data_IF_763972355279
#
_entry.id   IF_763972355279
#
_cell.length_a   1.000
_cell.length_b   1.000
_cell.length_c   1.000
_cell.angle_alpha   90.00
_cell.angle_beta   90.00
_cell.angle_gamma   90.00
#
_symmetry.space_group_name_H-M   'P 1'
#
loop_
_entity.id
_entity.type
_entity.pdbx_description
1 polymer ?
#
# COMPACT_ATOMS: atom_id res chain seq x y z
N UNK A 1 18.29 -16.08 9.87
CA UNK A 1 17.74 -14.65 10.15
C UNK A 1 16.25 -14.48 10.27
N UNK A 2 16.05 -14.52 11.80
CA UNK A 2 14.55 -14.07 12.15
C UNK A 2 14.35 -12.55 11.33
N UNK A 3 13.54 -12.63 10.55
CA UNK A 3 12.81 -11.13 10.38
C UNK A 3 11.97 -11.26 11.34
N UNK A 4 12.72 -9.52 11.62
CA UNK A 4 11.42 -8.28 12.31
C UNK A 4 10.27 -8.56 12.65
N UNK A 5 9.16 -9.40 13.23
CA UNK A 5 7.66 -9.96 13.10
C UNK A 5 7.11 -8.77 12.54
N UNK A 6 7.42 -7.26 12.76
CA UNK A 6 6.91 -6.12 11.97
C UNK A 6 7.04 -6.07 10.68
N UNK A 7 8.14 -6.56 10.04
CA UNK A 7 8.49 -6.20 9.02
C UNK A 7 7.52 -7.35 8.24
N UNK A 8 7.73 -8.42 9.03
CA UNK A 8 6.94 -9.60 8.23
C UNK A 8 5.82 -9.39 8.12
N UNK A 9 4.97 -8.55 9.31
CA UNK A 9 3.83 -7.96 8.71
C UNK A 9 3.39 -6.93 7.49
N UNK A 10 4.36 -6.36 7.49
CA UNK A 10 3.91 -5.03 6.49
C UNK A 10 4.18 -6.02 5.00
N UNK A 11 5.39 -7.24 4.77
CA UNK A 11 4.79 -7.68 3.97
C UNK A 11 3.91 -8.62 3.59
N UNK A 12 2.88 -9.07 4.37
CA UNK A 12 1.91 -9.53 4.35
C UNK A 12 1.08 -9.03 4.25
N UNK A 13 1.27 -7.78 4.73
CA UNK A 13 -0.23 -6.56 4.63
C UNK A 13 -0.04 -6.09 2.66
N UNK A 14 1.15 -5.78 2.34
CA UNK A 14 1.62 -5.92 0.86
C UNK A 14 0.71 -6.46 0.53
N UNK A 15 1.10 -8.41 0.12
CA UNK A 15 0.86 -8.75 -0.49
C UNK A 15 -0.55 -9.26 -0.54
N UNK A 16 -1.25 -9.17 0.53
CA UNK A 16 -2.72 -9.65 0.95
C UNK A 16 -3.57 -8.46 0.39
N UNK A 17 -2.91 -6.87 0.31
CA UNK A 17 -3.19 -5.66 -0.71
C UNK A 17 -2.88 -6.18 -2.05
N UNK A 18 -1.97 -6.53 -2.49
CA UNK A 18 -2.01 -7.32 -4.37
C UNK A 18 -3.17 -8.04 -4.73
N UNK A 19 -3.05 -9.25 -3.62
CA UNK A 19 -4.04 -10.28 -3.80
C UNK A 19 -5.50 -9.88 -3.90
N UNK A 20 -6.08 -8.93 -3.01
CA UNK A 20 -7.47 -8.22 -3.04
C UNK A 20 -7.65 -7.61 -3.75
N UNK A 21 -6.59 -7.28 -4.48
CA UNK A 21 -6.98 -6.09 -5.61
C UNK A 21 -7.03 -7.14 -7.18
N UNK A 22 -6.07 -8.01 -7.02
CA UNK A 22 -5.90 -9.26 -8.43
C UNK A 22 -7.47 -9.50 -8.48
N UNK A 23 -7.89 -10.15 -7.62
CA UNK A 23 -9.50 -10.37 -7.41
C UNK A 23 -10.53 -9.26 -7.74
N UNK A 24 -10.27 -8.15 -7.02
CA UNK A 24 -11.84 -7.30 -7.03
C UNK A 24 -11.43 -6.15 -8.01
N UNK A 25 -10.36 -5.37 -8.74
CA UNK A 25 -10.54 -4.63 -9.45
C UNK A 25 -9.02 -4.96 -10.63
N UNK A 26 -9.43 -5.98 -11.54
CA UNK A 26 -8.63 -6.95 -12.58
C UNK A 26 -8.18 -5.30 -13.66
N UNK A 27 -7.32 -5.07 -13.54
CA UNK A 27 -6.27 -4.33 -14.67
C UNK A 27 -6.49 -5.19 -15.45
N UNK A 28 -6.43 -4.86 -17.23
CA UNK A 28 -6.03 -5.15 -18.23
C UNK A 28 -4.92 -5.12 -18.31
N UNK A 29 -4.54 -3.66 -18.20
CA UNK A 29 -2.67 -4.11 -18.92
C UNK A 29 -2.38 -4.41 -17.45
N UNK A 30 -0.93 -5.19 -18.02
CA UNK A 30 -0.24 -5.31 -17.05
C UNK A 30 0.68 -4.24 -16.55
N UNK A 31 1.05 -3.56 -17.05
CA UNK A 31 2.32 -2.43 -17.04
C UNK A 31 1.37 -1.80 -15.78
N UNK A 32 0.45 -1.45 -16.03
CA UNK A 32 -0.46 -0.84 -15.34
C UNK A 32 -0.71 -1.65 -13.72
N UNK A 33 -1.08 -2.84 -13.79
CA UNK A 33 -1.12 -3.95 -12.40
C UNK A 33 0.22 -3.73 -11.54
N UNK A 34 1.58 -3.73 -12.26
CA UNK A 34 2.70 -3.78 -11.76
C UNK A 34 3.31 -2.09 -11.13
N UNK A 35 3.05 -1.48 -11.72
CA UNK A 35 3.04 0.08 -11.47
C UNK A 35 2.24 0.36 -10.37
N UNK A 36 1.24 0.16 -10.33
CA UNK A 36 0.32 0.45 -9.12
C UNK A 36 0.48 -0.47 -7.84
N UNK A 37 0.39 -1.87 -8.04
CA UNK A 37 1.26 -3.26 -7.22
C UNK A 37 2.29 -2.38 -6.45
N UNK A 38 3.33 -1.84 -7.56
CA UNK A 38 4.51 -1.46 -6.58
C UNK A 38 4.35 -0.54 -5.69
N UNK A 39 3.83 0.39 -6.26
CA UNK A 39 3.07 1.91 -5.66
C UNK A 39 2.71 1.52 -4.28
N UNK A 40 1.73 0.29 -4.34
CA UNK A 40 1.19 0.24 -3.05
C UNK A 40 1.99 -0.50 -1.97
N UNK A 41 2.89 -1.64 -2.51
CA UNK A 41 3.41 -2.44 -1.89
C UNK A 41 4.80 -1.67 -1.15
N UNK A 42 4.92 -0.16 -1.91
CA UNK A 42 6.12 0.75 -1.07
C UNK A 42 5.52 1.37 -0.17
N UNK A 43 4.21 2.11 -0.62
CA UNK A 43 3.61 2.36 0.37
C UNK A 43 3.67 1.95 2.09
N UNK A 44 2.91 0.42 1.78
CA UNK A 44 3.07 -0.09 2.80
C UNK A 44 4.08 -0.29 3.57
N UNK A 45 5.19 -0.72 3.32
CA UNK A 45 6.69 -0.91 3.74
C UNK A 45 6.62 0.45 4.06
N UNK A 46 6.87 1.63 3.60
CA UNK A 46 7.71 3.02 4.07
C UNK A 46 6.31 3.79 5.55
N UNK A 47 5.46 4.16 4.37
CA UNK A 47 4.44 4.58 5.55
C UNK A 47 3.42 3.45 6.39
N UNK A 48 3.42 2.51 6.39
CA UNK A 48 2.72 1.46 6.63
C UNK A 48 3.34 1.41 8.25
N UNK A 49 4.68 0.80 8.05
CA UNK A 49 5.48 1.07 9.09
C UNK A 49 5.96 2.45 10.08
N UNK A 50 5.90 3.97 9.66
CA UNK A 50 5.71 5.24 9.99
C UNK A 50 4.08 4.37 11.07
N UNK A 51 2.68 4.72 10.22
CA UNK A 51 1.64 4.68 10.98
C UNK A 51 1.81 3.30 12.01
N UNK A 52 2.50 2.23 11.40
CA UNK A 52 2.03 1.27 12.41
C UNK A 52 2.60 1.65 13.93
N UNK A 53 4.14 2.18 13.83
CA UNK A 53 4.91 2.72 14.98
C UNK A 53 3.71 3.16 15.99
N UNK A 54 3.11 4.19 14.75
CA UNK A 54 2.35 5.61 15.72
C UNK A 54 0.93 4.73 16.51
N UNK A 55 0.43 4.12 15.88
CA UNK A 55 -0.62 3.69 16.43
C UNK A 55 -0.48 2.62 17.51
N UNK A 56 1.11 1.29 17.59
CA UNK A 56 1.09 0.85 18.32
C UNK A 56 1.32 1.44 19.55
N UNK A 57 2.28 3.16 19.52
CA UNK A 57 2.55 3.90 20.73
C UNK A 57 1.33 4.19 21.26
N UNK A 58 0.50 4.14 20.64
CA UNK A 58 -1.06 5.04 21.22
C UNK A 58 -2.24 4.12 22.04
N UNK A 59 -2.10 3.01 21.19
CA UNK A 59 -3.43 1.59 21.49
C UNK A 59 -2.14 0.70 21.84
N UNK A 60 -1.42 0.45 21.58
CA UNK A 60 -0.41 -0.76 22.07
C UNK A 60 -1.00 -1.93 21.33
N UNK A 61 -0.90 -1.98 20.06
CA UNK A 61 -1.55 -3.14 19.12
C UNK A 61 -1.19 -4.08 18.81
N UNK A 62 0.85 -3.77 18.72
CA UNK A 62 1.97 -4.25 18.56
C UNK A 62 1.49 -4.88 16.92
N UNK A 63 1.90 -6.30 16.95
CA UNK A 63 2.05 -6.36 15.26
C UNK A 63 0.84 -6.31 14.85
N UNK A 64 -0.28 -6.14 15.54
CA UNK A 64 -1.51 -5.86 14.58
C UNK A 64 -1.84 -4.69 13.68
N UNK A 65 -1.18 -3.41 14.61
CA UNK A 65 -0.75 -2.16 14.42
C UNK A 65 -0.63 -1.90 13.22
N UNK A 66 1.28 -2.73 13.23
CA UNK A 66 1.42 -2.93 11.88
C UNK A 66 0.92 -3.63 10.19
N UNK A 67 0.26 -5.06 10.60
CA UNK A 67 -0.41 -5.08 10.09
C UNK A 67 -1.45 -3.93 8.99
N UNK A 68 -2.34 -3.76 10.06
CA UNK A 68 -3.44 -2.77 9.67
C UNK A 68 -3.01 -1.46 9.33
N UNK A 69 -2.18 -0.98 9.44
CA UNK A 69 -1.04 0.49 9.20
C UNK A 69 -0.59 -0.11 7.36
N UNK A 70 0.28 -1.23 7.96
CA UNK A 70 0.45 -1.58 6.43
C UNK A 70 -0.49 -2.16 5.35
N UNK A 71 -1.55 -2.34 5.52
CA UNK A 71 -2.90 -2.79 4.35
C UNK A 71 -3.35 -1.07 3.91
N UNK A 72 -3.66 -0.38 4.98
CA UNK A 72 -4.39 0.75 4.49
C UNK A 72 -3.22 1.44 4.34
N UNK A 73 -2.22 1.73 4.50
CA UNK A 73 -1.07 2.30 3.79
C UNK A 73 -0.36 2.05 2.04
N UNK A 74 -0.88 0.51 2.13
CA UNK A 74 -0.76 -0.31 0.87
C UNK A 74 -2.27 0.47 -0.44
N UNK A 75 -3.14 0.65 0.29
CA UNK A 75 -4.60 0.85 -0.36
C UNK A 75 -4.14 2.96 -0.70
N UNK A 76 -3.86 3.09 0.32
CA UNK A 76 -3.93 5.31 0.07
C UNK A 76 -2.96 5.26 -0.77
N UNK A 77 -1.67 4.51 -0.72
CA UNK A 77 -0.86 4.96 -2.14
C UNK A 77 -0.79 4.62 -2.98
N UNK A 78 -1.78 3.58 -3.52
CA UNK A 78 -2.18 3.23 -4.64
C UNK A 78 -3.15 4.10 -5.53
N UNK A 79 -3.94 4.66 -4.35
CA UNK A 79 -4.91 5.76 -4.52
C UNK A 79 -4.62 7.23 -4.64
N UNK A 80 -3.62 7.39 -4.48
CA UNK A 80 -2.90 8.77 -4.36
C UNK A 80 -2.16 8.71 -5.91
N UNK A 81 -1.50 7.52 -5.71
CA UNK A 81 -0.40 7.68 -7.59
C UNK A 81 -1.77 7.84 -8.65
N UNK A 82 -2.93 6.68 -8.20
CA UNK A 82 -4.18 6.92 -9.50
C UNK A 82 -4.74 8.11 -9.60
N UNK A 83 -4.97 8.90 -8.47
CA UNK A 83 -5.36 10.48 -8.24
C UNK A 83 -4.04 11.36 -8.74
N UNK A 84 -3.04 11.43 -8.49
CA UNK A 84 -2.24 11.89 -9.22
C UNK A 84 -1.80 11.83 -10.84
N UNK A 85 -2.17 10.82 -10.96
CA UNK A 85 -2.02 10.82 -12.57
C UNK A 85 -3.06 10.87 -13.44
N UNK A 86 -4.61 10.90 -12.56
CA UNK A 86 -5.78 11.68 -13.17
C UNK A 86 -5.89 13.01 -13.52
N UNK A 87 -4.91 13.65 -12.13
CA UNK A 87 -4.62 14.99 -12.19
C UNK A 87 -3.86 15.64 -13.12
N UNK A 88 -2.66 14.52 -13.55
CA UNK A 88 -1.67 15.52 -14.39
C UNK A 88 -2.78 14.89 -16.23
N UNK A 89 -2.81 13.91 -16.33
CA UNK A 89 -3.69 13.14 -17.38
C UNK A 89 -4.76 14.05 -17.83
N UNK A 90 -5.50 14.53 -17.09
CA UNK A 90 -6.61 15.89 -17.46
C UNK A 90 -6.23 17.33 -17.76
N UNK A 91 -4.75 17.57 -17.00
CA UNK A 91 -4.11 18.81 -17.35
C UNK A 91 -3.58 18.48 -18.91
N UNK A 92 -3.57 17.55 -20.01
CA UNK A 92 -2.61 17.19 -21.16
C UNK A 92 -3.88 17.64 -22.28
N UNK A 93 -4.79 16.96 -21.93
CA UNK A 93 -5.96 16.83 -22.36
C UNK A 93 -6.85 18.75 -22.98
N UNK A 94 -6.27 19.45 -21.99
CA UNK A 94 -6.67 21.22 -21.96
C UNK A 94 -5.54 21.77 -22.67
N UNK A 95 -4.73 21.40 -23.29
CA UNK A 95 -3.78 22.27 -23.95
C UNK A 95 -3.72 22.16 -25.50
#
# INVERSE_FOLDING_TARGET
MQLPTEIGALFLAGAAGAFVRAVYRPEPSWTRRLLEGLAGALSAIFLGGLVGHVIDATIGGGTWAYLAAGFLMGEAGIAGVQALRKRFIEKEEKK
#
